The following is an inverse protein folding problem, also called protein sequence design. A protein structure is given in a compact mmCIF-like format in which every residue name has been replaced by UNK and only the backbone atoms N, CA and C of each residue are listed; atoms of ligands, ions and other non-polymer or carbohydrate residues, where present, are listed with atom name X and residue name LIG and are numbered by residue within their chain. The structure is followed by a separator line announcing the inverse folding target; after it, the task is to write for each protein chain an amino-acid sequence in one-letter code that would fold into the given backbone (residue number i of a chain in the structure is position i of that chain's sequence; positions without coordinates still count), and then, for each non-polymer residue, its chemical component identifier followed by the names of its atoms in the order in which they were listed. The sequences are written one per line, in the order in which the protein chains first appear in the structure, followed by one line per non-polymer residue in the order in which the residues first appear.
data_IF_094040804778
#
_entry.id   IF_094040804778
#
_cell.length_a   1.000
_cell.length_b   1.000
_cell.length_c   1.000
_cell.angle_alpha   90.00
_cell.angle_beta   90.00
_cell.angle_gamma   90.00
#
_symmetry.space_group_name_H-M   'P 1'
#
loop_
_entity.id
_entity.type
_entity.pdbx_description
1 polymer ?
#
# COMPACT_ATOMS: atom_id res chain seq x y z
N UNK A 1 -23.54 -34.75 -13.56
CA UNK A 1 -23.68 -35.30 -12.58
C UNK A 1 -21.83 -35.04 -12.60
N UNK A 2 -21.19 -33.78 -11.63
CA UNK A 2 -21.44 -34.23 -10.08
C UNK A 2 -19.74 -35.31 -9.88
N UNK A 3 -19.16 -34.70 -8.89
CA UNK A 3 -17.96 -33.87 -8.63
C UNK A 3 -16.87 -34.24 -8.61
N UNK A 4 -15.64 -33.01 -7.77
CA UNK A 4 -16.08 -31.77 -7.57
C UNK A 4 -14.20 -31.23 -8.09
N UNK A 5 -13.94 -30.28 -8.24
CA UNK A 5 -12.71 -29.18 -7.75
C UNK A 5 -13.09 -27.99 -7.73
N UNK A 6 -13.21 -27.90 -5.92
CA UNK A 6 -13.95 -26.23 -5.76
C UNK A 6 -12.87 -26.10 -4.72
N UNK A 7 -12.25 -25.20 -4.50
CA UNK A 7 -10.75 -24.71 -3.60
C UNK A 7 -9.43 -24.84 -4.41
N UNK A 8 -9.40 -23.68 -4.99
CA UNK A 8 -8.36 -22.71 -4.47
C UNK A 8 -8.41 -21.20 -5.42
N UNK A 9 -8.54 -19.75 -4.40
CA UNK A 9 -8.17 -18.60 -5.59
C UNK A 9 -8.98 -18.26 -6.13
N UNK A 10 -9.81 -16.91 -5.60
CA UNK A 10 -10.94 -15.74 -6.17
C UNK A 10 -10.24 -15.74 -7.71
N UNK A 11 -11.02 -15.70 -9.07
CA UNK A 11 -10.54 -15.45 -10.18
C UNK A 11 -9.33 -13.77 -10.11
N UNK A 12 -8.52 -13.45 -10.32
CA UNK A 12 -7.81 -12.58 -10.73
C UNK A 12 -8.32 -11.92 -11.27
N UNK A 13 -8.56 -10.47 -11.05
CA UNK A 13 -9.28 -9.40 -12.02
C UNK A 13 -8.26 -8.76 -12.91
N UNK A 14 -8.09 -9.52 -14.22
CA UNK A 14 -7.35 -8.82 -15.64
C UNK A 14 -7.90 -7.77 -16.09
N UNK A 15 -6.90 -7.11 -16.74
CA UNK A 15 -7.39 -6.05 -17.90
C UNK A 15 -8.15 -6.33 -18.73
N UNK A 16 -9.09 -5.50 -19.26
CA UNK A 16 -10.08 -5.74 -20.38
C UNK A 16 -9.04 -5.61 -21.76
N UNK A 17 -9.11 -6.58 -22.78
CA UNK A 17 -8.39 -5.91 -24.48
C UNK A 17 -9.24 -5.28 -24.88
N UNK A 18 -8.81 -4.12 -25.63
CA UNK A 18 -9.40 -3.37 -26.86
C UNK A 18 -8.85 -4.15 -27.92
N UNK A 19 -9.30 -4.25 -29.08
CA UNK A 19 -9.16 -4.23 -30.47
C UNK A 19 -8.16 -3.18 -31.07
N UNK A 20 -6.44 -3.45 -31.78
CA UNK A 20 -5.80 -2.99 -32.00
C UNK A 20 -5.44 -2.71 -33.57
N UNK A 21 -5.93 -1.68 -34.08
CA UNK A 21 -6.51 -0.49 -33.79
C UNK A 21 -8.10 -0.62 -33.47
N UNK A 22 -8.58 0.58 -32.50
CA UNK A 22 -9.96 -0.12 -32.21
C UNK A 22 -10.67 0.82 -33.77
N UNK A 23 -11.81 0.29 -34.08
CA UNK A 23 -12.57 0.89 -35.54
C UNK A 23 -13.61 1.74 -35.45
N UNK A 24 -14.22 2.55 -36.20
CA UNK A 24 -15.04 3.85 -36.00
C UNK A 24 -16.08 3.52 -34.51
N UNK A 25 -16.55 2.59 -35.36
CA UNK A 25 -17.80 1.95 -34.12
C UNK A 25 -17.35 1.97 -32.83
N UNK A 26 -16.30 0.92 -32.40
CA UNK A 26 -16.14 1.34 -31.25
C UNK A 26 -15.22 2.99 -30.57
N UNK A 27 -14.65 3.60 -31.50
CA UNK A 27 -14.74 4.73 -30.90
C UNK A 27 -15.84 5.48 -30.89
N UNK A 28 -17.35 5.83 -31.74
CA UNK A 28 -17.96 6.21 -31.11
C UNK A 28 -19.04 5.92 -30.25
N UNK A 29 -18.58 4.81 -29.70
CA UNK A 29 -19.33 4.16 -28.74
C UNK A 29 -18.86 4.57 -27.22
N UNK A 30 -17.13 4.51 -27.44
CA UNK A 30 -16.28 5.26 -26.42
C UNK A 30 -16.53 6.67 -26.34
N UNK A 31 -17.01 7.43 -27.32
CA UNK A 31 -16.83 8.90 -27.20
C UNK A 31 -18.40 8.49 -26.46
N UNK A 32 -19.41 8.36 -27.00
CA UNK A 32 -21.03 8.29 -26.42
C UNK A 32 -21.01 8.12 -24.80
N UNK A 33 -20.18 7.10 -24.42
CA UNK A 33 -19.57 6.82 -22.79
C UNK A 33 -19.11 7.71 -22.13
N UNK A 34 -18.33 8.10 -22.72
CA UNK A 34 -17.32 9.72 -22.35
C UNK A 34 -17.96 10.59 -22.00
N UNK A 35 -18.94 11.03 -22.86
CA UNK A 35 -20.49 12.32 -23.39
C UNK A 35 -21.31 12.08 -22.16
N UNK A 36 -21.51 11.09 -21.41
CA UNK A 36 -23.04 10.46 -21.05
C UNK A 36 -24.36 10.67 -22.18
N UNK A 37 -23.94 10.34 -23.04
CA UNK A 37 -25.33 9.80 -24.17
C UNK A 37 -25.70 8.27 -23.83
N UNK A 38 -26.67 8.18 -23.21
CA UNK A 38 -26.38 6.85 -22.63
C UNK A 38 -27.59 6.58 -23.71
N UNK A 39 -28.10 7.01 -24.81
CA UNK A 39 -29.30 6.43 -25.93
C UNK A 39 -28.29 6.18 -26.52
N UNK A 40 -27.42 6.87 -27.07
CA UNK A 40 -26.23 6.22 -28.17
C UNK A 40 -25.57 5.06 -27.87
N UNK A 41 -25.07 5.63 -26.13
CA UNK A 41 -23.99 4.27 -25.75
C UNK A 41 -24.88 2.96 -25.96
N UNK A 42 -25.97 2.90 -25.73
CA UNK A 42 -26.83 1.53 -25.65
C UNK A 42 -26.84 1.27 -26.51
N UNK A 43 -26.80 2.01 -27.18
CA UNK A 43 -27.20 1.42 -28.97
C UNK A 43 -26.43 1.41 -29.55
N UNK A 44 -24.95 1.60 -29.57
CA UNK A 44 -24.06 1.14 -29.85
C UNK A 44 -23.14 0.19 -29.08
N UNK A 45 -23.86 -0.11 -27.88
CA UNK A 45 -22.96 -1.54 -26.91
C UNK A 45 -22.88 -2.51 -27.44
N UNK A 46 -21.51 -2.94 -28.14
CA UNK A 46 -20.84 -4.33 -29.17
C UNK A 46 -21.32 -4.90 -28.11
N UNK A 47 -20.88 -6.60 -28.75
CA UNK A 47 -21.28 -7.89 -27.84
C UNK A 47 -19.81 -8.04 -27.23
N UNK A 48 -18.48 -7.46 -27.72
CA UNK A 48 -17.34 -7.25 -26.99
C UNK A 48 -17.18 -7.35 -25.92
N UNK A 49 -17.28 -7.83 -24.75
CA UNK A 49 -16.98 -7.68 -23.32
C UNK A 49 -15.80 -6.75 -22.72
N UNK A 50 -14.68 -6.90 -23.86
CA UNK A 50 -13.78 -6.44 -23.33
C UNK A 50 -14.22 -4.79 -23.97
N UNK A 51 -14.56 -4.31 -25.09
CA UNK A 51 -15.36 -2.88 -25.64
C UNK A 51 -16.11 -2.51 -24.60
N UNK A 52 -16.89 -3.34 -24.24
CA UNK A 52 -18.54 -3.04 -22.61
C UNK A 52 -17.18 -2.17 -21.96
N UNK A 53 -16.10 -3.33 -21.37
CA UNK A 53 -15.31 -2.95 -19.94
C UNK A 53 -14.73 -2.10 -20.13
N UNK A 54 -14.11 -1.11 -21.52
CA UNK A 54 -13.68 0.15 -21.91
C UNK A 54 -14.49 1.35 -21.92
N UNK A 55 -15.98 0.97 -22.12
CA UNK A 55 -16.79 2.06 -21.89
C UNK A 55 -17.34 2.36 -20.80
N UNK A 56 -17.62 1.07 -19.95
CA UNK A 56 -17.60 1.31 -18.38
C UNK A 56 -17.00 2.10 -17.94
N UNK A 57 -15.28 1.64 -18.24
CA UNK A 57 -14.03 2.70 -17.58
C UNK A 57 -14.02 3.98 -18.06
N UNK A 58 -14.67 4.08 -18.91
CA UNK A 58 -14.97 6.05 -19.38
C UNK A 58 -16.01 6.75 -18.70
N UNK A 59 -17.06 5.59 -18.74
CA UNK A 59 -18.09 6.37 -17.67
C UNK A 59 -17.65 6.22 -16.29
N UNK A 60 -17.56 5.33 -15.81
CA UNK A 60 -16.77 5.69 -14.23
C UNK A 60 -15.57 6.50 -14.25
N UNK A 61 -15.07 6.66 -15.46
CA UNK A 61 -13.68 7.91 -15.18
C UNK A 61 -14.68 9.27 -15.56
N UNK A 62 -15.47 9.75 -15.98
CA UNK A 62 -16.25 10.84 -16.30
C UNK A 62 -17.13 10.71 -14.71
N UNK A 63 -17.55 9.80 -14.36
CA UNK A 63 -18.69 10.07 -12.88
C UNK A 63 -19.87 9.84 -13.52
N UNK A 64 -20.09 9.09 -14.65
CA UNK A 64 -21.12 9.03 -15.39
C UNK A 64 -21.91 7.15 -14.37
N UNK A 65 -22.25 7.54 -13.49
CA UNK A 65 -22.01 6.40 -12.67
C UNK A 65 -23.81 5.51 -12.84
N UNK A 66 -24.69 6.21 -13.35
CA UNK A 66 -25.91 5.64 -13.89
C UNK A 66 -25.47 4.71 -15.43
N UNK A 67 -24.98 5.42 -16.76
CA UNK A 67 -24.53 5.15 -17.49
C UNK A 67 -23.39 3.39 -17.04
N UNK A 68 -22.73 3.46 -16.18
CA UNK A 68 -22.06 2.89 -15.80
C UNK A 68 -22.56 1.61 -15.19
N UNK A 69 -23.97 2.10 -14.14
CA UNK A 69 -25.08 1.02 -14.49
C UNK A 69 -25.66 -0.35 -15.19
N UNK A 70 -25.73 0.78 -16.44
CA UNK A 70 -26.43 0.10 -17.61
C UNK A 70 -24.99 -0.28 -18.74
N UNK A 71 -24.14 -0.31 -18.62
CA UNK A 71 -23.03 -0.88 -19.20
C UNK A 71 -23.32 -2.38 -18.19
N UNK A 72 -22.99 -2.23 -16.78
CA UNK A 72 -23.18 -3.69 -16.77
C UNK A 72 -24.42 -4.65 -16.79
N UNK A 73 -25.22 -4.45 -16.95
CA UNK A 73 -26.18 -4.51 -17.55
C UNK A 73 -26.64 -5.36 -18.53
N UNK A 74 -25.48 -4.60 -19.35
CA UNK A 74 -25.79 -5.56 -20.79
C UNK A 74 -24.95 -6.32 -21.05
N UNK A 75 -23.37 -6.47 -20.02
CA UNK A 75 -22.88 -7.50 -19.52
C UNK A 75 -21.27 -7.02 -19.81
N UNK A 76 -21.22 -5.54 -19.82
CA UNK A 76 -19.82 -5.28 -19.41
C UNK A 76 -19.10 -5.80 -17.89
N UNK A 77 -18.31 -5.87 -17.60
CA UNK A 77 -17.43 -6.37 -16.38
C UNK A 77 -16.41 -5.24 -15.74
N UNK A 78 -16.21 -5.07 -14.77
CA UNK A 78 -15.04 -4.22 -13.73
C UNK A 78 -13.67 -5.15 -14.18
N UNK A 79 -12.95 -4.14 -14.63
CA UNK A 79 -11.48 -5.36 -14.51
C UNK A 79 -10.50 -3.84 -13.16
N UNK A 80 -8.94 -4.12 -13.85
CA UNK A 80 -8.15 -3.28 -12.59
C UNK A 80 -8.57 -1.75 -12.83
N UNK A 81 -8.66 -1.57 -14.40
CA UNK A 81 -8.54 -0.48 -14.47
C UNK A 81 -10.26 0.83 -14.12
N UNK A 82 -11.11 -0.20 -13.81
CA UNK A 82 -12.09 0.01 -13.00
C UNK A 82 -11.83 0.16 -11.19
N UNK A 83 -11.29 -0.58 -11.23
CA UNK A 83 -10.86 -0.21 -9.64
C UNK A 83 -10.28 0.58 -9.26
N UNK A 84 -9.10 1.00 -9.52
CA UNK A 84 -7.87 2.04 -10.05
C UNK A 84 -8.62 3.10 -10.49
N UNK A 85 -9.85 3.18 -10.98
CA UNK A 85 -10.87 4.73 -11.41
C UNK A 85 -11.46 4.74 -10.22
N UNK A 86 -12.49 3.95 -9.34
CA UNK A 86 -13.37 4.31 -8.49
C UNK A 86 -12.33 4.72 -7.24
N UNK A 87 -11.09 4.25 -6.59
CA UNK A 87 -10.33 4.23 -5.84
C UNK A 87 -9.92 5.61 -5.08
N UNK A 88 -10.27 6.61 -5.79
CA UNK A 88 -10.15 7.76 -5.73
C UNK A 88 -11.39 8.66 -5.32
N UNK A 89 -12.65 8.04 -5.34
CA UNK A 89 -13.92 8.80 -4.58
C UNK A 89 -14.86 7.66 -3.69
N UNK A 90 -14.89 8.33 -2.96
CA UNK A 90 -16.23 7.33 -1.63
C UNK A 90 -17.37 7.03 -2.91
N UNK A 91 -18.14 8.21 -3.63
CA UNK A 91 -19.37 7.69 -4.61
C UNK A 91 -18.80 6.63 -5.19
N UNK A 92 -17.57 6.95 -6.33
CA UNK A 92 -17.23 5.67 -6.83
C UNK A 92 -17.12 4.34 -6.00
N UNK A 93 -16.77 4.19 -4.99
CA UNK A 93 -16.68 3.20 -4.21
C UNK A 93 -17.59 2.35 -3.75
N UNK A 94 -18.59 3.14 -2.92
CA UNK A 94 -19.91 2.86 -3.03
C UNK A 94 -20.65 2.37 -4.29
N UNK A 95 -20.69 3.06 -5.05
CA UNK A 95 -21.20 2.44 -6.39
C UNK A 95 -20.53 0.79 -7.14
N UNK A 96 -19.47 0.40 -6.87
CA UNK A 96 -18.78 -0.71 -7.15
C UNK A 96 -19.03 -1.76 -6.32
N UNK A 97 -19.06 -1.14 -4.93
CA UNK A 97 -19.49 -2.27 -4.01
C UNK A 97 -21.47 -2.71 -3.87
N UNK A 98 -21.97 -1.53 -4.01
CA UNK A 98 -23.26 -1.73 -4.03
C UNK A 98 -23.59 -2.26 -5.93
N UNK A 99 -22.93 -2.45 -6.61
CA UNK A 99 -22.83 -3.05 -7.94
C UNK A 99 -22.51 -4.98 -7.76
N UNK A 100 -22.11 -5.37 -6.66
CA UNK A 100 -21.48 -6.62 -6.06
C UNK A 100 -20.08 -6.99 -6.41
N UNK A 101 -19.36 -5.61 -6.45
CA UNK A 101 -18.04 -6.01 -5.81
C UNK A 101 -17.32 -6.77 -4.53
N UNK A 102 -16.93 -7.96 -4.79
CA UNK A 102 -16.18 -8.61 -3.33
C UNK A 102 -14.63 -7.51 -3.01
N UNK A 103 -15.35 -6.50 -2.20
CA UNK A 103 -14.05 -5.34 -1.22
C UNK A 103 -12.67 -6.70 -1.27
N UNK A 104 -13.09 -7.74 -0.85
CA UNK A 104 -11.34 -8.58 -0.57
C UNK A 104 -11.27 -9.54 -2.92
N UNK A 105 -11.72 -8.67 -3.42
CA UNK A 105 -11.56 -9.18 -4.71
C UNK A 105 -9.35 -9.54 -5.35
N UNK A 106 -9.40 -10.54 -5.72
CA UNK A 106 -7.82 -10.52 -5.92
C UNK A 106 -7.26 -9.45 -7.02
N UNK A 107 -6.70 -8.34 -6.65
CA UNK A 107 -6.50 -7.52 -7.91
C UNK A 107 -4.66 -8.38 -8.57
N UNK A 108 -4.30 -7.71 -9.76
CA UNK A 108 -3.08 -7.65 -10.02
C UNK A 108 -2.60 -7.08 -9.02
N UNK A 109 -0.71 -8.05 -8.67
CA UNK A 109 -0.38 -7.70 -7.53
C UNK A 109 -0.63 -8.60 -6.16
N UNK A 110 -1.74 -9.45 -6.41
CA UNK A 110 -2.01 -10.02 -5.14
C UNK A 110 -2.65 -8.71 -4.14
N UNK A 111 -3.14 -8.02 -4.19
CA UNK A 111 -3.80 -6.80 -3.80
C UNK A 111 -4.96 -6.97 -4.05
N UNK A 112 -5.86 -6.30 -2.77
CA UNK A 112 -7.34 -5.62 -2.44
C UNK A 112 -7.66 -4.56 -2.61
N UNK A 113 -8.28 -4.05 -2.75
CA UNK A 113 -9.32 -2.63 -2.85
C UNK A 113 -8.65 -1.61 -1.50
N UNK A 114 -8.89 -2.26 -0.64
CA UNK A 114 -7.92 -1.79 0.50
C UNK A 114 -6.79 -1.28 0.51
N UNK A 115 -5.94 -1.92 0.03
CA UNK A 115 -4.37 -1.55 0.22
C UNK A 115 -4.23 -0.23 -1.12
N UNK A 116 -5.07 -0.04 -1.81
CA UNK A 116 -4.92 0.79 -2.92
C UNK A 116 -5.46 2.39 -2.11
N UNK A 117 -6.56 2.00 -1.46
CA UNK A 117 -7.17 3.18 -0.99
C UNK A 117 -6.37 3.54 0.41
N UNK A 118 -5.95 3.33 1.36
CA UNK A 118 -4.95 2.97 2.19
C UNK A 118 -3.58 4.26 1.68
N UNK A 119 -3.48 3.82 0.55
CA UNK A 119 -2.56 5.05 0.11
C UNK A 119 -2.66 6.39 0.22
N UNK A 120 -4.34 6.81 0.34
CA UNK A 120 -4.82 8.11 -0.44
C UNK A 120 -5.08 9.20 1.29
N UNK A 121 -5.04 8.45 1.93
CA UNK A 121 -5.04 9.20 3.71
C UNK A 121 -6.30 9.63 3.90
N UNK A 122 -7.57 8.91 3.04
CA UNK A 122 -9.12 8.88 3.36
C UNK A 122 -9.52 7.92 4.31
N UNK A 123 -10.10 8.79 5.34
CA UNK A 123 -10.06 8.14 6.27
C UNK A 123 -11.89 7.61 6.12
N UNK A 124 -12.38 7.98 5.49
CA UNK A 124 -13.51 7.88 5.23
C UNK A 124 -14.26 7.23 4.13
N UNK A 125 -13.46 6.86 2.80
CA UNK A 125 -13.20 5.80 2.43
C UNK A 125 -12.60 4.44 2.70
N UNK A 126 -12.09 4.42 3.56
CA UNK A 126 -10.62 3.25 4.39
C UNK A 126 -11.95 2.89 5.07
N UNK A 127 -12.57 3.91 6.44
CA UNK A 127 -13.81 3.40 7.38
C UNK A 127 -14.81 2.59 6.20
N UNK A 128 -15.51 3.76 5.45
CA UNK A 128 -16.45 2.21 4.46
C UNK A 128 -16.04 1.26 4.12
N UNK A 129 -15.30 0.79 3.35
CA UNK A 129 -14.43 -0.62 2.99
C UNK A 129 -14.30 -1.30 4.12
N UNK A 130 -13.64 -1.25 4.90
CA UNK A 130 -13.72 -1.85 6.92
C UNK A 130 -15.03 -1.94 6.91
N UNK A 131 -16.04 -1.20 7.27
CA UNK A 131 -17.48 -1.29 7.64
C UNK A 131 -18.07 -2.34 6.20
N UNK A 132 -17.61 -2.20 4.71
CA UNK A 132 -18.20 -3.37 3.91
C UNK A 132 -17.50 -4.94 4.12
N UNK A 133 -16.52 -5.15 5.29
CA UNK A 133 -15.69 -6.47 5.45
C UNK A 133 -14.60 -6.52 4.81
N UNK A 134 -14.10 -5.53 4.52
CA UNK A 134 -12.68 -5.39 3.95
C UNK A 134 -11.37 -5.60 4.96
N UNK A 135 -10.80 -7.00 4.88
CA UNK A 135 -9.74 -7.85 5.66
C UNK A 135 -8.77 -6.80 5.40
N UNK A 136 -7.82 -6.39 6.63
CA UNK A 136 -6.80 -5.33 6.63
C UNK A 136 -5.51 -6.14 6.53
N UNK A 137 -5.68 -7.41 7.10
CA UNK A 137 -4.36 -7.95 6.56
C UNK A 137 -4.45 -9.00 5.67
N UNK A 138 -5.54 -8.84 4.52
CA UNK A 138 -4.76 -9.31 2.85
C UNK A 138 -4.14 -8.15 2.10
N UNK A 139 -3.39 -8.69 1.93
CA UNK A 139 -2.37 -8.10 0.97
C UNK A 139 -1.08 -8.76 0.01
N UNK A 140 -0.47 -8.44 -0.82
CA UNK A 140 0.73 -8.92 -1.97
C UNK A 140 1.85 -9.56 -1.02
N UNK A 141 1.84 -11.02 -1.73
CA UNK A 141 3.19 -11.70 -0.58
C UNK A 141 4.45 -10.74 -0.42
N UNK A 142 5.03 -10.56 0.44
CA UNK A 142 6.23 -10.06 0.52
C UNK A 142 7.53 -9.88 -0.50
N UNK A 143 7.30 -11.13 -1.55
CA UNK A 143 8.19 -11.19 -2.53
C UNK A 143 7.63 -10.68 -3.49
N UNK A 144 7.08 -9.37 -3.12
CA UNK A 144 6.41 -8.89 -4.51
C UNK A 144 7.10 -8.61 -5.77
N UNK A 145 8.54 -8.36 -5.75
CA UNK A 145 10.28 -7.58 -6.64
C UNK A 145 10.30 -8.78 -7.72
N UNK A 146 10.02 -9.71 -7.18
CA UNK A 146 10.90 -11.14 -8.31
C UNK A 146 10.30 -11.78 -9.20
N UNK A 147 8.73 -12.05 -9.22
CA UNK A 147 8.15 -12.78 -9.44
C UNK A 147 6.73 -12.36 -10.31
N UNK A 148 6.43 -12.73 -11.52
CA UNK A 148 5.54 -11.91 -12.08
C UNK A 148 4.32 -12.71 -11.08
N UNK A 149 3.95 -11.53 -10.65
CA UNK A 149 2.38 -11.51 -9.62
C UNK A 149 1.19 -11.79 -10.00
N UNK A 150 1.16 -12.19 -11.30
CA UNK A 150 -0.29 -11.67 -12.01
C UNK A 150 -1.14 -13.30 -11.65
N UNK A 151 -0.55 -14.29 -10.87
CA UNK A 151 -2.18 -15.04 -10.36
C UNK A 151 -1.97 -15.55 -9.12
N UNK A 152 -0.85 -14.82 -7.84
CA UNK A 152 -1.12 -15.37 -6.73
C UNK A 152 -2.33 -14.43 -5.92
N UNK A 153 -2.77 -15.47 -5.26
CA UNK A 153 -3.88 -14.70 -4.43
C UNK A 153 -2.76 -13.85 -3.24
N UNK A 154 -3.93 -12.94 -2.71
CA UNK A 154 -3.43 -12.27 -1.51
C UNK A 154 -3.39 -13.31 -0.06
N UNK A 155 -2.36 -12.93 0.51
CA UNK A 155 -1.77 -13.19 1.78
C UNK A 155 -2.55 -13.09 2.95
N UNK A 156 -2.76 -13.86 3.64
CA UNK A 156 -3.04 -13.42 4.87
C UNK A 156 -2.19 -12.89 5.85
N UNK A 157 -2.44 -11.88 6.82
CA UNK A 157 -0.99 -11.35 7.54
C UNK A 157 0.06 -10.99 6.84
N UNK A 158 -0.60 -10.21 5.52
CA UNK A 158 0.79 -9.57 4.86
C UNK A 158 1.70 -8.76 5.32
N UNK A 159 1.30 -7.81 6.09
CA UNK A 159 2.03 -6.71 7.09
C UNK A 159 1.70 -5.62 5.72
N UNK A 160 1.12 -5.57 4.32
CA UNK A 160 1.35 -5.14 3.32
C UNK A 160 0.81 -3.73 3.91
N UNK A 161 -0.87 -3.58 4.15
CA UNK A 161 -1.37 -2.29 4.14
C UNK A 161 -1.35 -1.54 5.92
N UNK A 162 -0.05 -2.69 6.44
CA UNK A 162 0.10 -1.61 7.65
C UNK A 162 1.44 -0.90 7.10
N UNK A 163 2.00 -1.42 6.95
CA UNK A 163 3.53 -0.92 6.38
C UNK A 163 3.07 0.47 5.16
N UNK A 164 1.94 0.40 4.62
CA UNK A 164 1.68 1.60 3.45
C UNK A 164 1.08 2.62 4.49
N UNK A 165 0.14 1.92 5.58
CA UNK A 165 -0.55 2.96 6.60
C UNK A 165 0.23 3.57 7.35
N UNK A 166 1.23 2.95 7.96
CA UNK A 166 1.66 4.13 9.00
C UNK A 166 3.04 5.07 8.00
N UNK A 167 3.41 4.09 6.83
CA UNK A 167 3.93 5.69 6.11
C UNK A 167 3.32 6.99 5.15
N UNK A 168 1.76 6.44 4.86
CA UNK A 168 1.00 7.27 4.18
C UNK A 168 -0.51 8.02 4.85
N UNK A 169 -0.53 7.65 6.06
CA UNK A 169 -1.44 7.82 6.69
C UNK A 169 -1.45 8.87 8.00
N UNK A 170 -2.51 9.25 8.77
CA UNK A 170 -2.41 9.58 10.17
C UNK A 170 -2.54 8.88 10.77
N UNK A 171 -2.58 9.30 12.31
CA UNK A 171 -2.29 8.21 13.61
C UNK A 171 -4.04 7.91 13.80
N UNK A 172 -4.94 8.54 13.51
CA UNK A 172 -6.61 8.33 13.27
C UNK A 172 -6.68 7.18 12.42
N UNK A 173 -6.27 6.76 11.50
CA UNK A 173 -6.32 6.06 10.72
C UNK A 173 -5.67 4.88 10.49
N UNK A 174 -4.44 5.23 11.31
CA UNK A 174 -3.76 4.06 11.77
C UNK A 174 -4.75 2.81 12.61
N UNK A 175 -5.21 4.09 14.12
CA UNK A 175 -6.12 3.30 15.00
C UNK A 175 -7.25 2.93 14.98
N UNK A 176 -8.05 3.33 13.08
CA UNK A 176 -9.26 2.62 12.76
C UNK A 176 -8.23 1.80 11.97
N UNK A 177 -7.36 1.38 11.15
CA UNK A 177 -6.95 -0.03 11.28
C UNK A 177 -6.74 -1.32 12.15
N UNK A 178 -6.12 -0.67 13.51
CA UNK A 178 -6.28 -1.22 14.78
C UNK A 178 -7.36 -1.51 14.85
N UNK A 179 -8.29 -0.82 15.40
CA UNK A 179 -9.76 -1.08 15.94
C UNK A 179 -10.78 -2.31 14.98
N UNK A 180 -9.63 -2.51 13.59
CA UNK A 180 -10.47 -3.55 12.64
C UNK A 180 -9.83 -4.86 12.56
N UNK A 181 -9.02 -4.58 13.47
CA UNK A 181 -7.80 -5.98 13.77
C UNK A 181 -7.10 -5.91 12.60
N UNK A 182 -5.92 -5.08 12.43
CA UNK A 182 -4.66 -4.97 11.77
C UNK A 182 -3.86 -6.13 12.27
N UNK A 183 -3.13 -6.76 12.00
CA UNK A 183 -2.33 -7.50 12.86
C UNK A 183 -0.66 -6.37 12.80
N UNK A 184 -0.31 -6.09 13.94
CA UNK A 184 0.43 -5.12 13.65
C UNK A 184 2.09 -6.26 14.00
N UNK A 185 2.13 -6.93 14.26
CA UNK A 185 3.11 -7.75 14.42
C UNK A 185 3.65 -8.77 13.26
N UNK A 186 2.94 -8.35 11.93
CA UNK A 186 3.33 -8.79 10.89
C UNK A 186 3.57 -7.91 9.75
N UNK A 187 4.84 -7.60 9.25
CA UNK A 187 5.52 -6.44 8.27
C UNK A 187 6.79 -6.08 9.00
N UNK A 188 6.77 -4.82 8.51
CA UNK A 188 8.41 -3.81 9.26
C UNK A 188 7.67 -2.62 9.40
N UNK A 189 6.74 -2.33 10.24
CA UNK A 189 5.70 -0.89 10.46
C UNK A 189 7.34 0.24 11.11
N UNK A 190 7.80 -0.10 11.99
CA UNK A 190 8.75 0.45 12.27
C UNK A 190 9.73 1.14 11.42
N UNK A 191 9.98 0.35 10.69
CA UNK A 191 11.29 0.54 9.12
C UNK A 191 10.39 1.73 8.49
N UNK A 192 9.15 0.97 8.34
CA UNK A 192 8.55 2.22 7.20
C UNK A 192 7.99 3.27 8.09
N UNK A 193 7.28 3.64 8.91
CA UNK A 193 7.01 4.33 9.36
C UNK A 193 8.49 5.72 9.66
N UNK A 194 9.80 4.70 10.52
CA UNK A 194 10.92 5.69 10.41
C UNK A 194 11.85 5.99 8.99
N UNK A 195 11.50 5.71 7.91
CA UNK A 195 12.12 5.69 6.68
C UNK A 195 11.24 6.38 5.91
N UNK A 196 10.04 6.02 5.65
CA UNK A 196 9.30 6.58 4.83
C UNK A 196 8.13 7.33 5.13
N UNK A 197 7.78 8.82 5.03
CA UNK A 197 6.42 9.61 5.25
C UNK A 197 6.32 10.65 4.36
N UNK A 198 4.93 11.05 4.54
CA UNK A 198 4.06 11.90 3.97
C UNK A 198 5.12 13.43 4.57
N UNK A 199 6.14 14.48 3.53
CA UNK A 199 6.72 15.53 4.62
C UNK A 199 6.24 16.03 5.55
N UNK A 200 5.11 16.49 4.95
CA UNK A 200 3.81 17.34 5.60
C UNK A 200 3.49 16.69 7.47
N UNK A 201 3.94 15.56 7.62
CA UNK A 201 3.11 15.22 9.03
C UNK A 201 4.20 14.44 9.81
N UNK A 202 4.98 15.15 11.06
CA UNK A 202 5.49 14.29 11.67
C UNK A 202 5.18 12.80 11.98
N UNK A 203 6.11 12.34 11.79
CA UNK A 203 6.24 10.44 11.88
C UNK A 203 5.98 10.01 13.68
N UNK A 204 6.34 10.66 14.70
CA UNK A 204 6.40 10.65 16.31
C UNK A 204 5.67 9.75 16.37
N UNK A 205 3.99 10.61 16.43
CA UNK A 205 3.02 9.98 16.48
C UNK A 205 3.01 8.67 16.64
N UNK A 206 3.50 8.08 15.19
CA UNK A 206 2.84 6.54 14.80
C UNK A 206 4.15 5.90 15.25
N UNK A 207 5.16 6.26 15.54
CA UNK A 207 6.40 5.85 15.96
C UNK A 207 6.32 5.32 17.44
N UNK A 208 5.52 6.60 18.63
CA UNK A 208 5.37 6.25 19.08
C UNK A 208 4.00 5.21 19.58
N UNK A 209 3.01 5.33 19.30
CA UNK A 209 2.48 4.06 18.61
C UNK A 209 2.49 3.10 18.44
N UNK A 210 3.51 2.63 17.06
CA UNK A 210 4.13 1.17 17.49
C UNK A 210 5.01 1.33 18.19
N UNK A 211 5.67 1.67 19.27
CA UNK A 211 6.23 1.02 20.02
C UNK A 211 5.41 0.81 21.83
N UNK A 212 4.55 1.95 21.60
CA UNK A 212 3.50 1.51 22.70
C UNK A 212 2.37 0.17 22.10
N UNK A 213 3.06 -0.51 21.29
CA UNK A 213 2.08 -2.07 20.90
C UNK A 213 2.99 -2.63 21.07
N UNK A 214 4.45 -2.31 21.85
CA UNK A 214 5.03 -3.31 22.03
C UNK A 214 6.14 -3.65 21.11
N UNK A 215 6.01 -2.69 20.17
CA UNK A 215 7.13 -3.31 18.54
C UNK A 215 8.28 -3.10 18.84
N UNK A 216 9.41 -4.15 18.74
CA UNK A 216 11.14 -3.99 19.15
C UNK A 216 11.40 -2.72 18.56
N UNK A 217 12.05 -1.70 19.02
CA UNK A 217 12.45 -0.43 18.71
C UNK A 217 14.18 -1.06 17.75
N UNK A 218 14.94 -1.77 17.83
CA UNK A 218 15.77 -2.92 17.36
C UNK A 218 15.53 -3.74 16.80
N UNK A 219 14.68 -3.73 16.37
CA UNK A 219 14.05 -4.90 15.37
C UNK A 219 15.04 -4.75 14.08
N UNK A 220 15.57 -5.98 13.33
CA UNK A 220 16.11 -6.01 12.45
C UNK A 220 15.05 -6.49 11.30
N UNK A 221 15.09 -5.65 9.87
CA UNK A 221 14.46 -6.43 8.99
C UNK A 221 14.95 -7.61 8.32
N UNK A 222 14.56 -8.75 8.76
CA UNK A 222 14.90 -9.99 8.60
C UNK A 222 14.03 -11.02 7.61
N UNK A 223 14.41 -10.50 6.12
CA UNK A 223 13.81 -10.72 5.26
C UNK A 223 14.43 -12.00 4.75
N UNK A 224 15.56 -12.53 5.66
CA UNK A 224 16.30 -14.36 5.68
C UNK A 224 14.86 -14.85 5.76
N UNK A 225 14.11 -14.85 6.41
CA UNK A 225 12.36 -15.89 6.25
C UNK A 225 11.75 -15.69 5.48
N UNK A 226 12.03 -14.73 4.43
CA UNK A 226 11.29 -14.35 3.04
C UNK A 226 12.54 -14.85 2.21
N UNK A 227 12.00 -15.57 1.00
CA UNK A 227 13.04 -16.08 -0.56
C UNK A 227 14.07 -15.47 -0.84
N UNK A 228 15.07 -16.38 -1.06
CA UNK A 228 16.49 -15.36 -1.76
C UNK A 228 15.53 -14.26 -2.98
N UNK A 229 16.68 -13.06 -2.62
CA UNK A 229 16.33 -11.82 -3.46
C UNK A 229 16.05 -10.56 -3.09
N UNK A 230 16.19 -10.69 -1.47
CA UNK A 230 15.77 -9.45 -0.42
C UNK A 230 15.58 -8.26 -1.08
N UNK A 231 14.02 -7.68 -0.23
CA UNK A 231 14.32 -6.30 -0.51
C UNK A 231 13.84 -5.37 1.17
N UNK A 232 13.94 -6.65 1.68
CA UNK A 232 14.16 -5.98 3.45
C UNK A 232 15.63 -6.62 4.13
N UNK A 233 16.26 -6.02 4.15
CA UNK A 233 17.83 -5.93 4.61
C UNK A 233 18.79 -4.64 5.20
N UNK A 234 17.82 -3.65 4.89
CA UNK A 234 18.30 -2.16 5.10
C UNK A 234 18.98 -2.32 6.61
N UNK A 235 18.35 -3.16 7.59
CA UNK A 235 18.89 -3.07 9.17
C UNK A 235 17.72 -2.67 9.95
N UNK A 236 18.23 -1.83 11.00
CA UNK A 236 17.18 -1.56 11.91
C UNK A 236 16.03 -0.34 11.45
N UNK A 237 14.82 0.09 12.23
CA UNK A 237 14.23 1.24 12.05
C UNK A 237 15.28 2.93 11.87
N UNK A 238 16.20 2.60 12.99
CA UNK A 238 17.11 3.96 12.66
C UNK A 238 18.18 3.56 11.51
N UNK A 239 18.76 2.77 10.56
CA UNK A 239 19.01 2.43 9.79
C UNK A 239 18.37 3.07 8.66
N UNK A 240 16.88 3.01 8.66
CA UNK A 240 15.89 3.01 7.28
C UNK A 240 15.56 5.01 7.75
N UNK A 241 15.74 5.58 9.14
CA UNK A 241 15.38 6.92 8.97
C UNK A 241 16.75 7.59 8.73
N UNK A 242 18.39 7.09 9.06
CA UNK A 242 19.23 7.45 8.13
C UNK A 242 19.32 7.70 6.99
N UNK A 243 19.29 6.44 6.07
CA UNK A 243 19.33 6.37 4.72
C UNK A 243 17.91 7.31 3.82
N UNK A 244 17.13 7.87 4.81
CA UNK A 244 15.93 8.52 4.18
C UNK A 244 16.07 10.02 4.83
N UNK A 245 17.13 10.03 5.22
CA UNK A 245 17.53 12.11 5.55
C UNK A 245 16.44 12.22 6.92
N UNK A 246 15.74 11.49 7.53
CA UNK A 246 14.71 11.60 8.53
C UNK A 246 15.34 12.34 9.72
N UNK A 247 16.09 13.40 10.32
CA UNK A 247 17.25 13.57 11.51
C UNK A 247 16.12 13.89 12.52
N UNK A 248 14.67 14.44 12.65
CA UNK A 248 14.23 14.08 13.29
C UNK A 248 13.83 12.78 14.18
N UNK A 249 13.34 12.22 13.12
CA UNK A 249 13.07 10.58 13.48
C UNK A 249 14.21 9.95 14.14
N UNK A 250 15.55 10.05 13.50
CA UNK A 250 16.80 9.31 13.87
C UNK A 250 16.98 10.22 15.47
N UNK A 251 16.75 10.92 16.32
CA UNK A 251 16.47 12.02 17.18
C UNK A 251 15.80 11.21 17.66
N UNK A 252 14.29 10.90 17.98
CA UNK A 252 13.36 10.00 18.61
C UNK A 252 14.15 9.09 19.05
N UNK A 253 14.35 8.08 17.53
CA UNK A 253 14.89 7.08 17.85
C UNK A 253 15.81 6.63 19.25
N UNK A 254 16.91 7.60 18.87
CA UNK A 254 17.87 7.27 19.65
C UNK A 254 17.50 7.75 21.22
N UNK A 255 16.40 8.50 21.21
CA UNK A 255 15.85 9.16 22.77
C UNK A 255 15.10 8.12 23.40
N UNK A 256 14.67 6.94 22.66
CA UNK A 256 13.58 6.04 22.96
C UNK A 256 14.49 4.80 22.65
N UNK A 257 15.88 4.82 23.15
CA UNK A 257 16.93 3.59 23.21
C UNK A 257 16.82 2.45 21.92
N UNK A 258 17.25 3.12 20.54
CA UNK A 258 17.67 2.21 19.25
C UNK A 258 18.81 2.58 19.62
N UNK A 259 19.50 1.74 19.19
CA UNK A 259 21.06 1.19 19.59
C UNK A 259 21.73 1.07 18.31
N UNK A 260 22.28 2.56 18.11
CA UNK A 260 23.05 2.54 16.87
C UNK A 260 24.17 2.20 16.32
N UNK A 261 25.06 0.87 17.34
CA UNK A 261 25.55 -0.17 16.59
C UNK A 261 25.09 -1.37 16.71
N UNK A 262 23.59 -1.52 16.82
CA UNK A 262 22.88 -2.75 15.91
C UNK A 262 22.99 -3.38 15.11
N UNK A 263 23.80 -4.42 14.70
CA UNK A 263 23.77 -4.72 12.95
C UNK A 263 22.79 -4.99 12.52
N UNK A 264 22.42 -5.00 11.32
CA UNK A 264 22.11 -5.10 9.90
C UNK A 264 22.44 -6.87 10.18
N UNK A 265 21.18 -7.62 8.71
CA UNK A 265 22.36 -8.98 8.47
C UNK A 265 23.09 -9.22 7.54
N UNK A 266 23.96 -7.95 6.86
CA UNK A 266 24.87 -7.80 6.39
C UNK A 266 26.36 -7.15 7.09
N UNK A 267 26.14 -6.88 8.57
CA UNK A 267 26.65 -6.53 9.40
C UNK A 267 27.17 -5.43 9.71
N UNK A 268 26.68 -3.89 8.94
CA UNK A 268 26.51 -2.96 9.55
C UNK A 268 25.62 -2.63 10.06
N UNK A 269 26.05 -1.45 11.36
CA UNK A 269 25.16 -0.47 12.05
C UNK A 269 24.60 0.83 11.18
N UNK A 270 24.05 1.40 12.29
CA UNK A 270 23.39 2.87 11.58
C UNK A 270 25.02 3.81 12.03
N UNK A 271 25.64 3.50 12.98
CA UNK A 271 26.92 4.14 12.91
C UNK A 271 28.06 3.66 12.22
N UNK A 272 28.09 2.92 11.72
CA UNK A 272 28.97 2.54 10.14
C UNK A 272 28.27 2.96 8.74
N UNK A 273 26.96 2.56 8.53
CA UNK A 273 26.44 3.35 7.41
C UNK A 273 26.51 4.69 7.38
N UNK A 274 26.59 5.65 8.58
CA UNK A 274 26.95 6.84 8.89
C UNK A 274 28.16 7.32 8.22
N UNK A 275 29.28 6.51 8.14
CA UNK A 275 30.60 6.33 7.98
C UNK A 275 30.66 6.58 6.76
N UNK A 276 30.02 5.65 5.80
CA UNK A 276 30.26 5.56 4.43
C UNK A 276 29.10 6.32 3.53
N UNK A 277 28.24 7.60 4.13
CA UNK A 277 27.63 8.23 3.54
C UNK A 277 27.85 9.58 3.29
N UNK A 278 29.18 10.14 3.61
CA UNK A 278 30.01 11.39 3.03
C UNK A 278 29.62 12.07 2.18
N UNK A 279 29.50 11.48 0.92
CA UNK A 279 29.42 11.85 -0.65
C UNK A 279 27.90 12.13 -1.30
N UNK A 280 26.83 11.18 -0.37
CA UNK A 280 25.47 11.23 -1.21
C UNK A 280 24.29 11.88 -1.40
N UNK A 281 24.37 12.29 -0.06
CA UNK A 281 22.89 13.55 0.50
C UNK A 281 23.18 14.72 0.85
N UNK A 282 24.75 14.91 0.21
CA UNK A 282 24.51 16.52 0.87
C UNK A 282 25.12 16.78 1.82
N UNK A 283 25.61 17.95 2.79
CA UNK A 283 26.16 17.88 3.89
C UNK A 283 24.85 18.02 4.99
N UNK A 284 24.07 18.08 4.89
CA UNK A 284 22.55 18.69 5.51
C UNK A 284 21.99 17.47 6.74
N UNK A 285 22.60 16.30 6.30
CA UNK A 285 22.15 14.94 7.71
C UNK A 285 23.76 15.06 8.77
N UNK A 286 24.94 15.47 7.66
CA UNK A 286 26.00 14.41 8.46
C UNK A 286 26.08 15.19 9.32
N UNK A 287 26.46 16.48 9.96
CA UNK A 287 26.71 16.96 10.93
C UNK A 287 25.78 16.71 12.26
N UNK A 288 24.70 17.11 11.95
CA UNK A 288 23.52 17.22 12.81
C UNK A 288 23.21 15.36 13.83
N UNK A 289 23.76 14.30 12.78
CA UNK A 289 23.54 12.61 13.16
C UNK A 289 24.75 12.57 13.74
N UNK A 290 26.02 13.38 13.57
CA UNK A 290 27.27 13.09 14.62
C UNK A 290 27.02 13.68 16.11
N UNK A 291 26.25 14.73 15.96
CA UNK A 291 26.03 15.33 17.13
C UNK A 291 24.44 14.47 18.34
N UNK A 292 24.27 13.67 17.25
CA UNK A 292 22.57 13.34 18.12
C UNK A 292 23.72 11.57 18.79
N UNK A 293 24.68 11.38 17.87
CA UNK A 293 25.57 10.34 18.24
C UNK A 293 26.54 10.11 19.47
N UNK A 294 27.13 11.50 19.66
CA UNK A 294 27.75 12.04 20.77
C UNK A 294 27.04 11.98 21.78
N UNK A 295 26.12 12.90 21.86
CA UNK A 295 24.68 12.59 23.00
C UNK A 295 24.44 11.24 23.22
N UNK A 296 23.84 10.42 22.70
CA UNK A 296 23.92 9.47 22.95
C UNK A 296 25.06 8.33 23.46
N UNK A 297 25.99 8.90 23.24
CA UNK A 297 27.73 7.97 23.91
C UNK A 297 27.64 8.78 24.70
N UNK A 298 27.14 9.93 25.68
CA UNK A 298 27.29 10.99 26.92
C UNK A 298 26.39 10.38 27.65
N UNK A 299 25.02 10.07 27.25
CA UNK A 299 24.21 9.68 27.83
C UNK A 299 24.54 8.15 28.53
N UNK A 300 25.06 7.46 27.93
CA UNK A 300 25.28 6.11 28.51
C UNK A 300 26.42 6.15 29.46
N UNK A 301 27.57 6.83 28.87
CA UNK A 301 28.72 6.63 30.31
C UNK A 301 28.19 7.25 31.42
N UNK A 302 27.18 8.06 31.43
CA UNK A 302 26.36 8.79 33.18
C UNK A 302 25.38 7.93 33.46
N UNK A 303 24.83 7.22 32.47
CA UNK A 303 23.66 6.04 33.00
C UNK A 303 24.79 4.75 33.67
N UNK A 304 26.27 4.50 33.01
CA UNK A 304 26.77 3.53 33.48
C UNK A 304 27.82 3.94 34.46
N UNK A 305 27.81 5.11 35.36
CA UNK A 305 28.71 5.79 36.11
C UNK A 305 28.02 6.13 37.34
N UNK A 306 26.94 5.61 37.80
CA UNK A 306 26.20 5.35 39.15
C UNK A 306 26.03 3.90 40.09
#
# INVERSE_FOLDING_TARGET
MTQDIIELGRPNLAYAKLPIPPNSSCLMFLDACRDNDVALALQLAPDDVGVLTWGLNRAVEMDHLNLASQLLGVGARWDMHTVYKVSKSLDKIRWLVESGFDVNTNLHGAAVMLNIIVRHNDEVSIRYLLEQGADPNLGPPPDSTHRPLSRHPPVSNSGWTLNIAVANCTLEILNLLISYGINVSHGIPLHYAAGYGIPEHSRIPILDRLVGLGLDINAVDDAIKIGEFGQGQHGTPLQYALLWGRLEVCKWLLENGADPDKKSPWGRSARDDFKGQSDRHGPGISRPFLELLKDYDNSMLSQAGV
#
